data_IF_365460848336
#
_entry.id   IF_365460848336
#
_cell.length_a   1.000
_cell.length_b   1.000
_cell.length_c   1.000
_cell.angle_alpha   90.00
_cell.angle_beta   90.00
_cell.angle_gamma   90.00
#
_symmetry.space_group_name_H-M   'P 1'
#
loop_
_entity.id
_entity.type
_entity.pdbx_description
1 polymer ?
#
# COMPACT_ATOMS: atom_id res chain seq x y z
N UNK A 1 -16.34 -3.03 -3.76
CA UNK A 1 -15.38 -2.05 -3.77
C UNK A 1 -14.94 -2.94 -2.25
N UNK A 2 -13.12 -3.04 -2.46
CA UNK A 2 -12.77 -3.99 -1.43
C UNK A 2 -12.68 -3.18 0.22
N UNK A 3 -13.15 -3.59 0.90
CA UNK A 3 -13.35 -2.96 2.37
C UNK A 3 -12.34 -3.52 3.07
N UNK A 4 -11.82 -2.90 3.98
CA UNK A 4 -10.34 -2.91 4.99
C UNK A 4 -11.08 -2.53 6.22
N UNK A 5 -10.70 -3.56 7.24
CA UNK A 5 -11.29 -3.44 8.60
C UNK A 5 -10.05 -2.32 9.82
N UNK A 6 -10.77 -1.66 10.46
CA UNK A 6 -9.61 -1.31 11.27
C UNK A 6 -8.46 -2.10 12.26
N UNK A 7 -8.88 -3.61 11.89
CA UNK A 7 -8.02 -4.59 12.44
C UNK A 7 -6.70 -4.24 11.77
N UNK A 8 -7.24 -4.03 10.42
CA UNK A 8 -5.87 -4.63 9.09
C UNK A 8 -5.22 -3.40 8.87
N UNK A 9 -5.67 -1.63 9.54
CA UNK A 9 -4.79 -0.87 9.60
C UNK A 9 -4.14 -0.77 11.03
N UNK A 10 -4.77 -1.68 11.93
CA UNK A 10 -3.93 -1.17 13.19
C UNK A 10 -2.53 -2.09 13.04
N UNK A 11 -2.57 -3.21 12.63
CA UNK A 11 -1.42 -4.19 11.63
C UNK A 11 -0.37 -3.53 10.93
N UNK A 12 -1.05 -2.79 10.11
CA UNK A 12 0.38 -1.79 9.43
C UNK A 12 0.86 -0.88 10.14
N UNK A 13 0.16 -0.30 11.20
CA UNK A 13 0.86 0.73 11.83
C UNK A 13 2.08 -0.15 13.34
N UNK A 14 1.44 -1.02 13.67
CA UNK A 14 2.33 -1.99 14.51
C UNK A 14 3.40 -2.42 13.69
N UNK A 15 3.70 -2.41 12.25
CA UNK A 15 4.44 -2.92 11.64
C UNK A 15 5.56 -2.24 11.12
N UNK A 16 5.16 -0.65 11.47
CA UNK A 16 6.17 0.89 11.47
C UNK A 16 5.17 1.39 9.64
N UNK A 17 4.47 1.21 9.81
CA UNK A 17 3.78 1.74 7.99
C UNK A 17 2.58 2.09 8.49
N UNK A 18 1.74 2.76 7.39
CA UNK A 18 0.61 3.06 7.27
C UNK A 18 -0.13 2.29 5.97
N UNK A 19 -1.23 2.34 5.79
CA UNK A 19 -1.77 1.84 4.75
C UNK A 19 -2.96 3.35 4.32
N UNK A 20 -3.17 3.40 3.45
CA UNK A 20 -4.16 4.81 3.15
C UNK A 20 -4.42 5.13 1.31
N UNK A 21 -6.11 5.28 1.43
CA UNK A 21 -6.16 5.36 0.02
C UNK A 21 -6.02 7.00 -0.53
N UNK A 22 -5.20 6.67 -1.71
CA UNK A 22 -5.08 8.28 -2.23
C UNK A 22 -5.40 7.73 -3.33
N UNK A 23 -5.42 8.93 -4.16
CA UNK A 23 -5.38 9.70 -5.52
C UNK A 23 -4.38 9.93 -5.78
N UNK A 24 -3.69 9.31 -6.85
CA UNK A 24 -2.35 9.70 -7.68
C UNK A 24 -3.30 9.78 -9.29
N UNK A 25 -2.10 10.79 -10.32
CA UNK A 25 -2.41 10.65 -11.73
C UNK A 25 -1.72 9.00 -12.05
N UNK A 26 -2.30 8.96 -13.11
CA UNK A 26 -2.26 7.92 -14.10
C UNK A 26 -0.79 8.15 -14.76
N UNK A 27 0.76 6.74 -14.07
CA UNK A 27 2.05 6.81 -14.28
C UNK A 27 2.01 6.52 -15.29
N UNK A 28 0.96 5.89 -16.35
CA UNK A 28 0.78 4.91 -17.83
C UNK A 28 -0.48 5.58 -18.05
N UNK A 29 -0.01 6.50 -19.18
CA UNK A 29 -0.85 6.88 -20.83
C UNK A 29 -1.23 8.53 -20.64
N UNK A 30 -1.57 9.36 -21.36
CA UNK A 30 -1.61 10.88 -21.88
C UNK A 30 -3.28 10.87 -21.20
N UNK A 31 -4.12 10.35 -20.39
CA UNK A 31 -5.23 10.71 -20.18
C UNK A 31 -5.20 10.79 -18.63
N UNK A 32 -5.59 11.90 -18.06
CA UNK A 32 -5.06 12.38 -16.96
C UNK A 32 -6.12 12.12 -16.08
N UNK A 33 -6.43 10.95 -15.79
CA UNK A 33 -7.61 10.45 -14.51
C UNK A 33 -6.51 9.96 -13.19
N UNK A 34 -7.41 10.45 -12.29
CA UNK A 34 -6.75 10.14 -11.17
C UNK A 34 -7.41 8.83 -10.64
N UNK A 35 -6.61 7.81 -10.62
CA UNK A 35 -6.47 6.36 -9.52
C UNK A 35 -6.86 6.00 -8.24
N UNK A 36 -7.49 5.98 -7.64
CA UNK A 36 -7.65 5.38 -6.44
C UNK A 36 -6.83 4.19 -6.24
N UNK A 37 -6.02 4.63 -5.66
CA UNK A 37 -4.84 3.47 -4.81
C UNK A 37 -4.84 3.30 -3.41
N UNK A 38 -4.43 2.51 -3.09
CA UNK A 38 -3.85 1.89 -1.45
C UNK A 38 -2.37 2.01 -1.56
N UNK A 39 -1.79 2.55 -0.62
CA UNK A 39 -1.03 3.00 -0.64
C UNK A 39 -0.31 2.78 0.72
N UNK A 40 1.10 2.59 0.81
CA UNK A 40 1.76 1.99 1.74
C UNK A 40 2.98 3.02 2.69
N UNK A 41 2.66 3.92 3.45
CA UNK A 41 3.36 4.62 3.50
C UNK A 41 4.51 4.42 4.79
N UNK A 42 5.50 4.77 4.81
CA UNK A 42 6.68 4.29 6.16
C UNK A 42 6.07 5.37 7.60
N UNK A 43 6.37 4.96 8.51
CA UNK A 43 5.88 6.11 9.89
C UNK A 43 7.55 6.61 9.94
N UNK A 44 7.74 7.56 10.25
CA UNK A 44 8.70 8.01 10.85
C UNK A 44 9.42 7.96 12.26
N UNK A 45 10.38 8.58 13.33
CA UNK A 45 10.79 8.31 14.41
C UNK A 45 9.51 8.64 15.21
N UNK A 46 8.96 9.44 15.15
CA UNK A 46 8.12 10.34 15.62
C UNK A 46 6.57 9.37 15.71
N UNK A 47 6.13 8.57 14.39
CA UNK A 47 4.88 7.80 14.55
C UNK A 47 4.03 8.39 13.39
N UNK A 48 4.52 9.62 12.94
CA UNK A 48 4.23 10.25 11.89
C UNK A 48 4.04 9.64 10.45
N UNK A 49 3.42 9.31 9.51
CA UNK A 49 3.50 8.83 7.83
C UNK A 49 4.38 9.85 7.32
N UNK A 50 5.57 9.38 6.51
CA UNK A 50 6.18 9.89 5.72
C UNK A 50 5.12 9.82 4.22
N UNK A 51 4.34 10.54 4.00
CA UNK A 51 3.30 10.50 2.52
C UNK A 51 4.40 11.20 1.67
N UNK A 52 6.24 11.69 1.58
CA UNK A 52 6.57 11.51 0.61
C UNK A 52 7.42 9.68 -0.17
N UNK A 53 7.43 9.48 1.08
CA UNK A 53 8.01 7.96 0.63
C UNK A 53 7.39 7.29 1.12
N UNK A 54 6.48 6.40 0.24
CA UNK A 54 5.60 4.46 0.38
C UNK A 54 6.44 3.64 -0.62
N UNK A 55 6.87 2.76 0.23
CA UNK A 55 7.35 1.64 -0.31
C UNK A 55 6.98 0.75 -1.22
N UNK A 56 5.25 0.89 -1.59
CA UNK A 56 4.18 -0.34 -2.06
C UNK A 56 2.86 0.44 -2.43
N UNK A 57 2.41 0.54 -3.84
CA UNK A 57 1.02 0.74 -4.05
C UNK A 57 0.11 0.24 -4.87
N UNK A 58 -0.98 -0.12 -4.86
CA UNK A 58 -2.09 -0.84 -5.48
C UNK A 58 -2.90 0.14 -6.00
N UNK A 59 -2.98 -0.08 -7.38
CA UNK A 59 -4.32 0.11 -8.10
C UNK A 59 -5.94 -0.42 -6.79
N UNK A 60 -7.06 0.53 -6.86
CA UNK A 60 -8.21 0.06 -6.16
C UNK A 60 -9.40 -0.99 -7.71
N UNK A 61 -9.34 -1.67 -7.27
CA UNK A 61 -10.69 -2.27 -8.70
C UNK A 61 -11.44 -2.73 -7.87
N UNK A 62 -12.69 -3.29 -8.54
CA UNK A 62 -13.62 -3.73 -8.05
C UNK A 62 -13.49 -5.28 -7.45
N UNK A 63 -12.77 -6.19 -7.93
CA UNK A 63 -12.42 -7.35 -7.62
C UNK A 63 -11.21 -7.60 -6.81
N UNK A 64 -10.81 -6.70 -6.72
CA UNK A 64 -9.21 -6.46 -5.70
C UNK A 64 -8.29 -5.49 -5.60
N UNK A 65 -6.87 -5.45 -5.33
CA UNK A 65 -5.68 -4.63 -5.29
C UNK A 65 -5.07 -4.86 -6.39
N UNK A 66 -4.67 -4.43 -7.10
CA UNK A 66 -3.74 -5.05 -8.43
C UNK A 66 -2.09 -3.68 -8.14
N UNK A 67 -1.13 -4.40 -8.63
CA UNK A 67 0.04 -3.78 -8.61
C UNK A 67 0.56 -2.90 -9.41
N UNK A 68 0.34 -1.54 -8.67
CA UNK A 68 0.89 -0.27 -9.21
C UNK A 68 2.47 -0.10 -9.36
N UNK A 69 3.36 -0.50 -8.44
CA UNK A 69 4.45 -0.37 -8.24
C UNK A 69 5.34 -0.46 -6.57
N UNK A 70 6.45 -0.33 -6.78
CA UNK A 70 7.11 0.44 -5.44
C UNK A 70 8.60 0.58 -5.71
N UNK A 71 8.42 2.00 -4.96
CA UNK A 71 9.83 3.24 -4.70
C UNK A 71 10.87 2.68 -4.17
N UNK A 72 10.95 1.92 -3.30
CA UNK A 72 12.41 0.76 -2.58
C UNK A 72 12.16 -0.75 -2.74
N UNK A 73 12.97 -1.68 -3.38
CA UNK A 73 12.99 -3.10 -4.33
C UNK A 73 13.93 -3.31 -3.14
N UNK A 74 13.76 -3.89 -2.47
CA UNK A 74 14.42 -4.96 -1.13
C UNK A 74 14.26 -6.41 -1.83
N UNK A 75 13.65 -6.96 -3.10
CA UNK A 75 13.78 -7.80 -3.06
C UNK A 75 12.64 -8.99 -3.00
N UNK A 76 11.71 -8.03 -1.31
CA UNK A 76 10.57 -8.64 -1.15
C UNK A 76 9.70 -8.50 -2.27
N UNK A 77 8.82 -9.27 -2.93
CA UNK A 77 8.03 -9.76 -4.14
C UNK A 77 6.56 -9.87 -3.24
N UNK A 78 6.13 -8.31 -3.57
CA UNK A 78 4.63 -8.34 -3.80
C UNK A 78 3.50 -8.88 -4.24
N UNK A 79 2.88 -9.36 -3.69
CA UNK A 79 2.22 -10.37 -4.91
C UNK A 79 1.59 -8.88 -5.60
N UNK A 80 1.38 -9.70 -6.78
CA UNK A 80 0.68 -8.81 -7.98
C UNK A 80 -0.82 -8.35 -8.09
N UNK A 81 -1.66 -9.07 -7.58
CA UNK A 81 -2.81 -8.59 -6.60
C UNK A 81 -3.28 -9.73 -5.68
N UNK A 82 -3.83 -8.96 -4.94
CA UNK A 82 -4.84 -8.76 -3.69
C UNK A 82 -6.29 -9.20 -3.91
N UNK A 83 -6.57 -10.66 -4.10
CA UNK A 83 -8.46 -10.61 -4.29
C UNK A 83 -9.20 -10.35 -2.54
N UNK A 84 -8.53 -10.41 -1.27
CA UNK A 84 -9.43 -10.40 -0.02
C UNK A 84 -8.74 -9.33 1.16
N UNK A 85 -9.37 -9.30 1.76
CA UNK A 85 -8.46 -8.43 3.24
C UNK A 85 -7.58 -9.35 4.06
N UNK A 86 -7.74 -10.81 3.79
CA UNK A 86 -7.56 -11.61 4.78
C UNK A 86 -5.78 -11.93 4.12
N UNK A 87 -5.82 -11.61 2.43
CA UNK A 87 -4.59 -11.77 1.60
C UNK A 87 -3.75 -10.54 1.84
N UNK A 88 -4.71 -9.44 2.03
CA UNK A 88 -3.81 -8.40 2.76
C UNK A 88 -3.56 -8.00 3.89
N UNK A 89 -4.15 -8.61 4.73
CA UNK A 89 -3.05 -8.94 6.13
C UNK A 89 -1.89 -9.71 6.12
N UNK A 90 -1.93 -11.01 5.04
CA UNK A 90 -1.02 -11.54 5.01
C UNK A 90 0.35 -10.89 4.43
N UNK A 91 -0.26 -9.95 3.06
CA UNK A 91 0.74 -8.36 2.49
C UNK A 91 1.34 -8.23 3.99
N UNK A 92 0.66 -7.36 4.89
CA UNK A 92 1.33 -6.55 6.03
C UNK A 92 2.17 -7.17 6.82
N UNK A 93 1.84 -8.83 6.87
CA UNK A 93 2.41 -9.45 8.07
C UNK A 93 3.95 -9.55 7.51
N UNK A 94 4.24 -9.57 6.07
CA UNK A 94 5.62 -9.97 5.07
C UNK A 94 5.93 -8.85 5.37
N UNK A 95 5.68 -7.21 4.59
CA UNK A 95 6.23 -6.03 4.54
C UNK A 95 7.14 -5.96 5.58
N UNK A 96 8.00 -6.02 5.55
CA UNK A 96 8.92 -5.21 6.71
C UNK A 96 9.34 -3.91 6.17
N UNK A 97 8.94 -2.81 7.27
CA UNK A 97 9.59 -1.84 7.31
C UNK A 97 10.62 -1.57 7.47
N UNK A 98 11.56 -1.12 6.54
CA UNK A 98 13.28 -1.15 6.79
C UNK A 98 13.71 0.15 7.43
N UNK A 99 13.06 -0.13 8.86
CA UNK A 99 13.81 0.95 10.02
C UNK A 99 15.53 0.05 10.50
N UNK A 100 16.25 0.67 9.33
CA UNK A 100 17.84 0.47 9.65
C UNK A 100 18.74 1.98 10.28
#
# INVERSE_FOLDING_TARGET
MFNISKTTYNMARKRGFIIELDTWPSAFGEDHEDVLSLTFHELDEDGHPDYDNFFASYRVEEQGLFWKGQIYGNGEEFPHWIASEEALRHVIKHAMSTIQ
#
